data_IF_455523531995
#
_entry.id   IF_455523531995
#
_cell.length_a   1.000
_cell.length_b   1.000
_cell.length_c   1.000
_cell.angle_alpha   90.00
_cell.angle_beta   90.00
_cell.angle_gamma   90.00
#
_symmetry.space_group_name_H-M   'P 1'
#
loop_
_entity.id
_entity.type
_entity.pdbx_description
1 polymer ?
#
# COMPACT_ATOMS: atom_id res chain seq x y z
N UNK A 1 -23.63 -5.16 -49.22
CA UNK A 1 -23.73 -3.67 -48.83
C UNK A 1 -23.67 -4.13 -47.18
N UNK A 2 -22.56 -3.35 -46.45
CA UNK A 2 -22.64 -3.50 -44.80
C UNK A 2 -23.69 -2.82 -44.33
N UNK A 3 -24.97 -3.61 -43.23
CA UNK A 3 -25.54 -2.57 -42.59
C UNK A 3 -25.36 -1.52 -42.01
N UNK A 4 -26.27 -0.72 -41.23
CA UNK A 4 -25.82 0.86 -40.67
C UNK A 4 -24.98 0.45 -39.02
N UNK A 5 -25.85 -0.31 -38.52
CA UNK A 5 -25.91 -0.41 -37.14
C UNK A 5 -24.58 -1.63 -36.88
N UNK A 6 -23.83 -2.13 -37.90
CA UNK A 6 -22.34 -2.57 -38.02
C UNK A 6 -21.43 -1.05 -38.03
N UNK A 7 -21.76 -0.07 -38.73
CA UNK A 7 -21.10 0.79 -38.60
C UNK A 7 -20.64 1.32 -36.94
N UNK A 8 -22.18 1.69 -36.67
CA UNK A 8 -21.85 2.38 -35.55
C UNK A 8 -21.61 1.77 -34.31
N UNK A 9 -21.64 0.57 -34.07
CA UNK A 9 -20.69 -0.41 -32.98
C UNK A 9 -19.91 -0.50 -33.17
N UNK A 10 -18.84 -0.42 -34.18
CA UNK A 10 -17.57 -0.42 -34.93
C UNK A 10 -16.84 0.66 -34.29
N UNK A 11 -17.65 1.95 -34.55
CA UNK A 11 -17.27 3.35 -33.75
C UNK A 11 -17.68 3.20 -32.22
N UNK A 12 -18.43 3.22 -31.23
CA UNK A 12 -18.53 2.66 -29.80
C UNK A 12 -17.68 1.68 -29.69
N UNK A 13 -17.13 1.03 -30.19
CA UNK A 13 -15.72 0.11 -29.89
C UNK A 13 -14.53 0.64 -29.83
N UNK A 14 -14.16 1.24 -31.10
CA UNK A 14 -12.83 2.06 -31.14
C UNK A 14 -12.98 3.07 -30.00
N UNK A 15 -14.07 3.88 -29.98
CA UNK A 15 -14.23 5.01 -28.98
C UNK A 15 -13.73 4.32 -27.42
N UNK A 16 -14.51 3.48 -27.20
CA UNK A 16 -14.35 2.65 -26.01
C UNK A 16 -12.96 2.24 -25.54
N UNK A 17 -12.42 1.52 -26.87
CA UNK A 17 -11.01 1.10 -26.56
C UNK A 17 -10.00 2.39 -26.40
N UNK A 18 -10.23 3.53 -27.66
CA UNK A 18 -9.18 4.55 -26.80
C UNK A 18 -9.69 5.08 -25.58
N UNK A 19 -10.78 5.51 -25.01
CA UNK A 19 -10.76 5.74 -23.66
C UNK A 19 -10.50 4.55 -22.90
N UNK A 20 -10.49 3.61 -22.82
CA UNK A 20 -9.19 2.78 -22.12
C UNK A 20 -7.97 2.79 -22.14
N UNK A 21 -7.24 2.95 -23.34
CA UNK A 21 -5.89 3.52 -23.38
C UNK A 21 -5.47 4.77 -22.94
N UNK A 22 -6.50 5.75 -22.91
CA UNK A 22 -5.98 6.78 -22.14
C UNK A 22 -6.13 6.97 -20.86
N UNK A 23 -7.24 6.20 -20.37
CA UNK A 23 -6.83 5.94 -18.63
C UNK A 23 -6.20 5.04 -18.34
N UNK A 24 -5.67 4.46 -19.27
CA UNK A 24 -4.36 3.58 -18.58
C UNK A 24 -3.23 4.18 -18.85
N UNK A 25 -3.06 4.95 -20.14
CA UNK A 25 -1.84 6.21 -20.04
C UNK A 25 -1.67 6.91 -18.95
N UNK A 26 -2.82 7.20 -18.72
CA UNK A 26 -2.80 8.44 -17.60
C UNK A 26 -3.02 8.20 -16.16
N UNK A 27 -3.08 6.93 -15.74
CA UNK A 27 -2.67 6.23 -14.59
C UNK A 27 -1.71 5.71 -14.13
N UNK A 28 -0.83 5.51 -15.77
CA UNK A 28 0.78 5.11 -15.49
C UNK A 28 1.35 6.54 -15.68
N UNK A 29 1.44 7.13 -16.16
CA UNK A 29 2.14 8.88 -16.11
C UNK A 29 2.03 9.47 -15.09
N UNK A 30 0.65 9.20 -14.14
CA UNK A 30 0.12 10.14 -13.07
C UNK A 30 1.42 9.16 -12.28
N UNK A 31 1.37 8.11 -11.58
CA UNK A 31 2.27 6.97 -11.24
C UNK A 31 3.68 7.34 -11.56
N UNK A 32 4.35 7.60 -12.50
CA UNK A 32 5.28 8.31 -12.65
C UNK A 32 5.85 9.12 -12.69
N UNK A 33 5.22 10.38 -12.83
CA UNK A 33 5.62 11.79 -12.15
C UNK A 33 4.79 11.93 -10.57
N UNK A 34 4.43 11.17 -10.07
CA UNK A 34 4.27 10.98 -8.80
C UNK A 34 5.58 10.65 -7.85
N UNK A 35 6.03 9.50 -8.23
CA UNK A 35 7.46 8.80 -7.91
C UNK A 35 8.68 9.40 -7.88
N UNK A 36 8.21 10.40 -9.32
CA UNK A 36 10.00 11.37 -9.78
C UNK A 36 9.32 12.82 -9.28
N UNK A 37 8.60 13.19 -7.89
CA UNK A 37 8.26 14.26 -7.72
C UNK A 37 8.82 15.35 -6.37
N UNK A 38 9.45 16.37 -6.65
CA UNK A 38 10.09 16.72 -5.42
C UNK A 38 9.79 16.40 -3.67
N UNK A 39 8.45 15.80 -3.76
CA UNK A 39 7.39 15.64 -2.76
C UNK A 39 8.19 13.99 -2.33
N UNK A 40 7.62 13.18 -2.96
CA UNK A 40 8.01 11.94 -2.86
C UNK A 40 9.68 11.68 -2.42
N UNK A 41 10.37 12.48 -3.55
CA UNK A 41 12.24 12.63 -3.12
C UNK A 41 12.38 12.74 -1.59
N UNK A 42 12.05 13.87 -0.77
CA UNK A 42 11.80 14.10 0.72
C UNK A 42 11.86 12.84 1.26
N UNK A 43 10.42 12.42 1.44
CA UNK A 43 10.33 11.02 1.80
C UNK A 43 11.32 9.54 1.36
N UNK A 44 11.73 9.32 0.39
CA UNK A 44 12.82 8.69 0.10
C UNK A 44 14.14 8.97 0.82
N UNK A 45 14.77 10.22 0.80
CA UNK A 45 15.51 10.57 1.90
C UNK A 45 15.34 10.17 3.03
N UNK A 46 14.16 10.30 3.72
CA UNK A 46 13.67 9.86 5.31
C UNK A 46 13.41 8.25 5.03
N UNK A 47 14.07 7.72 4.02
CA UNK A 47 14.03 6.11 4.07
C UNK A 47 11.97 5.50 3.75
N UNK A 48 11.25 6.17 3.15
CA UNK A 48 10.18 5.63 3.07
C UNK A 48 10.15 5.36 1.64
N UNK A 49 9.12 4.43 1.18
CA UNK A 49 9.35 3.78 -0.26
C UNK A 49 7.84 3.97 -0.90
N UNK A 50 7.53 4.49 -2.09
CA UNK A 50 6.29 4.55 -2.74
C UNK A 50 5.94 3.00 -3.11
N UNK A 51 4.49 3.03 -3.21
CA UNK A 51 4.09 1.78 -3.62
C UNK A 51 2.60 2.27 -3.37
N UNK A 52 2.33 2.62 -4.87
CA UNK A 52 0.96 2.92 -4.92
C UNK A 52 -0.60 2.58 -4.22
N UNK A 53 -1.30 3.17 -3.36
CA UNK A 53 -1.13 4.15 -3.49
C UNK A 53 -0.82 5.27 -2.05
N UNK A 54 0.01 5.04 -1.46
CA UNK A 54 1.06 5.34 -0.59
C UNK A 54 2.33 5.22 -0.14
N UNK A 55 2.82 6.13 0.95
CA UNK A 55 3.95 6.11 1.16
C UNK A 55 4.04 4.83 2.20
N UNK A 56 5.04 3.86 2.14
CA UNK A 56 5.31 3.47 3.90
C UNK A 56 6.56 3.62 4.21
N UNK A 57 6.86 2.95 5.69
CA UNK A 57 8.25 3.12 6.31
C UNK A 57 7.87 2.15 7.41
N UNK A 58 9.37 1.56 7.11
CA UNK A 58 9.65 0.18 8.00
C UNK A 58 10.52 0.33 9.51
N UNK A 59 10.46 0.75 10.38
CA UNK A 59 10.78 0.33 12.00
C UNK A 59 12.18 0.37 11.97
N UNK A 60 13.15 0.43 12.85
CA UNK A 60 14.75 1.12 13.07
C UNK A 60 15.88 -0.50 13.99
N UNK A 61 15.08 -0.27 15.30
CA UNK A 61 14.39 -0.43 16.18
C UNK A 61 13.00 -1.45 15.99
N UNK A 62 12.86 -1.89 17.41
CA UNK A 62 11.99 -3.12 17.30
C UNK A 62 11.03 -2.26 18.79
N UNK A 63 9.46 -2.71 18.52
CA UNK A 63 9.01 -1.88 19.59
C UNK A 63 7.23 -2.55 19.92
N UNK A 64 6.62 -2.54 21.26
CA UNK A 64 5.54 -3.03 21.37
C UNK A 64 4.24 -2.38 20.36
N UNK A 65 3.76 -3.00 20.66
CA UNK A 65 2.49 -2.05 18.98
C UNK A 65 1.96 -0.89 19.21
N UNK A 66 1.68 -0.68 20.76
CA UNK A 66 1.30 0.72 21.13
C UNK A 66 2.44 1.80 20.82
N UNK A 67 3.55 1.67 21.38
CA UNK A 67 4.63 2.83 21.04
C UNK A 67 5.08 3.01 19.45
N UNK A 68 4.74 1.85 18.82
CA UNK A 68 4.84 1.30 17.50
C UNK A 68 3.79 2.37 16.79
N UNK A 69 2.69 2.22 17.73
CA UNK A 69 1.50 3.34 16.97
C UNK A 69 1.54 4.33 16.87
N UNK A 70 2.02 5.08 17.98
CA UNK A 70 2.04 6.26 18.39
C UNK A 70 3.79 6.94 17.84
N UNK A 71 4.92 6.24 17.80
CA UNK A 71 5.79 6.51 16.71
C UNK A 71 5.14 6.63 15.15
N UNK A 72 4.13 6.06 14.52
CA UNK A 72 3.85 6.17 13.19
C UNK A 72 3.36 7.25 13.33
N UNK A 73 2.32 8.01 14.15
CA UNK A 73 1.57 9.45 14.26
C UNK A 73 2.43 10.53 14.58
N UNK A 74 4.02 9.92 14.55
CA UNK A 74 5.16 11.53 14.79
C UNK A 74 6.53 10.88 14.12
N UNK A 75 6.57 10.15 12.98
CA UNK A 75 8.01 9.97 12.29
C UNK A 75 7.77 11.20 11.20
N UNK A 76 8.52 11.31 11.06
CA UNK A 76 9.39 12.28 9.49
C UNK A 76 10.24 11.27 9.25
N UNK A 77 11.16 10.25 9.77
CA UNK A 77 12.71 9.76 9.20
C UNK A 77 13.02 8.65 10.02
N UNK A 78 14.14 8.52 8.93
CA UNK A 78 14.65 7.31 8.83
C UNK A 78 14.93 5.78 8.51
N UNK A 79 15.64 5.32 7.89
CA UNK A 79 16.28 4.42 6.70
C UNK A 79 16.26 2.96 6.86
N UNK A 80 15.81 1.56 6.56
CA UNK A 80 16.05 0.90 6.23
C UNK A 80 16.52 -0.71 5.65
N UNK A 81 16.48 -1.84 5.88
CA UNK A 81 16.73 -3.07 5.10
C UNK A 81 15.65 -3.68 5.79
N UNK A 82 14.91 -4.92 4.65
CA UNK A 82 14.04 -5.66 5.29
C UNK A 82 14.78 -7.55 4.95
N UNK A 83 13.86 -7.95 5.93
CA UNK A 83 13.03 -9.12 5.85
C UNK A 83 13.25 -9.76 7.38
N UNK A 84 11.87 -9.64 8.34
CA UNK A 84 11.38 -9.57 9.36
C UNK A 84 9.71 -9.75 10.12
N UNK A 85 9.58 -10.12 10.88
CA UNK A 85 7.90 -9.92 11.56
C UNK A 85 7.55 -8.25 11.83
N UNK A 86 6.70 -8.20 11.24
CA UNK A 86 5.93 -6.48 11.44
C UNK A 86 4.75 -6.65 12.04
N UNK A 87 4.79 -6.14 12.67
CA UNK A 87 3.57 -5.23 13.26
C UNK A 87 2.71 -3.95 12.35
N UNK A 88 1.43 -4.47 11.97
CA UNK A 88 0.57 -3.88 10.92
C UNK A 88 -0.39 -2.69 11.73
N UNK A 89 -1.09 -2.60 11.18
CA UNK A 89 -2.51 -1.53 11.93
C UNK A 89 -3.69 -2.10 12.38
N UNK A 90 -3.51 -3.04 12.29
CA UNK A 90 -4.82 -3.98 12.58
C UNK A 90 -4.78 -4.38 14.18
N UNK A 91 -5.98 -3.82 14.69
CA UNK A 91 -6.26 -4.29 16.19
C UNK A 91 -8.01 -4.41 16.46
N UNK A 92 -7.81 -5.24 17.71
CA UNK A 92 -9.36 -5.52 17.94
C UNK A 92 -10.09 -4.75 18.87
N UNK A 93 -11.19 -4.72 18.36
CA UNK A 93 -11.58 -3.04 18.84
C UNK A 93 -13.00 -3.61 20.16
N UNK A 94 -12.61 -3.28 21.00
CA UNK A 94 -13.14 -3.91 22.02
C UNK A 94 -14.83 -3.53 22.44
N UNK A 95 -15.40 -2.74 21.71
CA UNK A 95 -16.77 -2.08 21.86
C UNK A 95 -17.37 -3.39 20.53
N UNK A 96 -16.67 -3.62 19.32
CA UNK A 96 -17.33 -4.45 18.19
C UNK A 96 -16.61 -5.44 17.88
N UNK A 97 -15.76 -6.03 19.36
CA UNK A 97 -15.34 -7.54 18.92
C UNK A 97 -15.09 -8.15 17.83
N UNK A 98 -14.54 -6.94 17.09
CA UNK A 98 -13.68 -6.96 15.55
C UNK A 98 -12.44 -6.40 15.07
N UNK A 99 -12.38 -7.48 14.26
CA UNK A 99 -10.78 -6.72 13.83
C UNK A 99 -11.34 -5.45 13.04
N UNK A 100 -10.15 -4.38 13.07
CA UNK A 100 -10.40 -3.08 12.42
C UNK A 100 -9.07 -2.45 12.04
N UNK A 101 -8.95 -1.57 11.10
CA UNK A 101 -7.48 -0.79 10.88
C UNK A 101 -7.90 0.58 12.00
N UNK A 102 -6.37 1.02 11.99
CA UNK A 102 -6.40 1.94 13.16
C UNK A 102 -6.49 3.59 12.08
N UNK A 103 -6.47 3.43 11.10
CA UNK A 103 -7.40 4.48 10.24
C UNK A 103 -8.85 4.51 9.41
N UNK A 104 -9.40 3.46 10.50
CA UNK A 104 -10.84 3.01 9.96
C UNK A 104 -11.27 2.73 8.51
N UNK A 105 -10.39 2.42 7.63
CA UNK A 105 -10.42 1.58 6.41
C UNK A 105 -11.59 0.33 6.37
N UNK A 106 -12.44 -0.11 5.71
CA UNK A 106 -13.03 -1.40 5.62
C UNK A 106 -11.80 -2.77 5.34
N UNK A 107 -12.31 -3.63 5.90
CA UNK A 107 -11.32 -4.83 5.55
C UNK A 107 -11.90 -5.19 4.57
N UNK A 108 -10.62 -4.91 3.39
CA UNK A 108 -10.84 -5.60 1.84
C UNK A 108 -9.23 -5.90 1.82
N UNK A 109 -9.35 -7.42 1.11
CA UNK A 109 -8.51 -8.38 0.38
C UNK A 109 -7.49 -7.59 -0.41
N UNK A 110 -7.73 -6.38 -0.98
CA UNK A 110 -6.56 -5.73 -1.76
C UNK A 110 -5.49 -5.28 -1.55
N UNK A 111 -5.86 -4.62 -0.09
CA UNK A 111 -4.63 -3.71 0.47
C UNK A 111 -3.56 -4.62 0.70
N UNK A 112 -4.07 -6.03 1.55
CA UNK A 112 -3.33 -7.35 1.77
C UNK A 112 -2.01 -7.87 0.79
N UNK A 113 -2.99 -7.54 -0.16
CA UNK A 113 -2.49 -8.12 -1.60
C UNK A 113 -0.88 -6.96 -2.47
N UNK A 114 -1.28 -6.05 -2.48
CA UNK A 114 -0.44 -4.37 -2.53
C UNK A 114 0.76 -4.68 -1.78
N UNK A 115 0.38 -5.00 -0.13
CA UNK A 115 1.76 -4.73 0.74
C UNK A 115 2.55 -6.35 0.38
N UNK A 116 1.96 -7.23 0.42
CA UNK A 116 2.41 -8.55 0.10
C UNK A 116 3.80 -8.85 -1.67
N UNK A 117 3.07 -8.53 -2.19
CA UNK A 117 3.51 -8.09 -3.39
C UNK A 117 4.76 -7.60 -4.03
N UNK A 118 4.59 -6.60 -3.10
CA UNK A 118 5.54 -5.38 -3.33
C UNK A 118 7.27 -5.36 -2.29
N UNK A 119 6.44 -5.46 -1.42
CA UNK A 119 7.49 -5.50 -0.39
C UNK A 119 8.41 -7.00 -0.23
N UNK A 120 7.96 -7.79 -0.75
CA UNK A 120 8.57 -9.18 -0.56
C UNK A 120 9.37 -9.50 -1.69
N UNK A 121 9.12 -8.99 -3.13
CA UNK A 121 9.80 -9.09 -4.60
C UNK A 121 11.64 -8.10 -3.79
N UNK A 122 11.63 -7.24 -3.17
CA UNK A 122 13.16 -7.10 -2.27
C UNK A 122 13.58 -7.71 -1.25
N UNK A 123 13.26 -9.08 -0.95
CA UNK A 123 13.30 -9.82 -0.03
C UNK A 123 13.00 -11.40 -0.25
N UNK A 124 13.27 -12.25 -1.50
CA UNK A 124 13.56 -13.45 -1.61
C UNK A 124 13.97 -14.03 -0.39
N UNK A 125 13.40 -15.44 -0.04
CA UNK A 125 13.22 -16.07 1.18
C UNK A 125 12.93 -15.52 2.31
N UNK A 126 11.28 -16.00 2.74
CA UNK A 126 10.70 -16.74 3.92
C UNK A 126 9.98 -17.38 3.49
N UNK A 127 10.23 -18.73 3.51
CA UNK A 127 9.53 -20.07 3.40
C UNK A 127 8.04 -19.91 4.23
N UNK A 128 6.88 -20.42 3.85
CA UNK A 128 5.53 -20.96 4.43
C UNK A 128 4.84 -20.25 4.66
N UNK A 129 3.21 -19.57 4.34
CA UNK A 129 2.26 -19.64 5.19
C UNK A 129 1.98 -18.53 5.46
N UNK A 130 1.55 -17.59 4.90
CA UNK A 130 0.35 -16.66 5.07
C UNK A 130 -0.06 -16.34 6.26
N UNK A 131 0.24 -16.55 7.58
CA UNK A 131 -0.77 -16.22 9.25
C UNK A 131 -0.50 -14.52 9.48
N UNK A 132 -1.34 -14.52 9.46
CA UNK A 132 -1.65 -13.19 10.77
C UNK A 132 -1.69 -14.19 12.07
N UNK A 133 -1.06 -13.68 12.42
CA UNK A 133 -1.30 -14.04 14.21
C UNK A 133 -1.50 -12.55 14.74
N UNK A 134 -2.36 -13.11 16.11
CA UNK A 134 -2.62 -12.24 17.19
C UNK A 134 -2.03 -12.34 18.80
N UNK A 135 0.01 -12.39 18.22
CA UNK A 135 0.47 -11.99 18.97
C UNK A 135 0.30 -10.86 20.04
N UNK A 136 0.83 -11.09 21.14
CA UNK A 136 0.12 -9.98 22.09
C UNK A 136 0.46 -8.69 22.44
N UNK A 137 0.14 -7.53 22.35
CA UNK A 137 0.77 -5.80 21.98
C UNK A 137 1.64 -5.55 22.72
N UNK A 138 2.03 -6.61 23.97
CA UNK A 138 3.54 -5.95 24.91
C UNK A 138 4.57 -7.04 23.77
N UNK A 139 4.70 -7.68 22.63
CA UNK A 139 5.55 -8.12 22.31
C UNK A 139 6.47 -6.96 21.23
N UNK A 140 7.58 -7.36 21.08
CA UNK A 140 8.50 -6.19 20.27
C UNK A 140 8.95 -6.57 19.18
N UNK A 141 8.11 -6.35 18.19
CA UNK A 141 7.99 -6.74 16.76
C UNK A 141 8.26 -5.05 16.05
N UNK A 142 9.19 -5.26 14.66
CA UNK A 142 9.17 -4.07 13.76
C UNK A 142 7.93 -3.82 13.74
N UNK A 143 7.59 -2.73 12.64
CA UNK A 143 6.33 -1.93 12.16
C UNK A 143 5.93 -1.49 10.92
N UNK A 144 5.60 -1.52 10.62
CA UNK A 144 5.08 -0.94 9.17
C UNK A 144 4.10 0.60 9.57
N UNK A 145 4.34 1.98 8.92
CA UNK A 145 3.87 2.95 9.11
C UNK A 145 3.49 3.01 7.57
N UNK A 146 2.31 3.73 7.25
CA UNK A 146 1.03 4.42 5.83
C UNK A 146 1.18 5.26 5.98
N UNK A 147 1.29 6.12 4.97
CA UNK A 147 0.95 7.55 4.39
C UNK A 147 0.66 7.73 3.11
N UNK A 148 -1.36 7.71 3.17
CA UNK A 148 -1.71 7.72 1.65
C UNK A 148 -0.98 9.43 1.80
N UNK A 149 -0.72 9.60 -0.22
CA UNK A 149 -0.86 10.84 -0.57
C UNK A 149 -2.31 11.27 -0.98
N UNK A 150 -2.60 12.25 -0.21
CA UNK A 150 -3.69 13.37 -0.76
C UNK A 150 -3.05 13.81 -2.41
N UNK A 151 -3.64 13.69 -3.37
CA UNK A 151 -3.34 13.45 -4.72
C UNK A 151 -5.13 14.49 -5.28
#
# INVERSE_FOLDING_TARGET
FLHPGLKLVRVVAVSFGLLCILQVTLNVCLRVFVYFSPFTDQYFKQGWVYLHPGLYYVSSTSNTWHESRKDCLQRQDFTRKFNRFIWIGLFNNTKTRRWTWVDGTPLTKRLMFVLFFNIINYSRFFNQDNSWNDIGCTNKNFWICEKNLAL
#
